data_IF_077579134092
#
_entry.id   IF_077579134092
#
_cell.length_a   1.000
_cell.length_b   1.000
_cell.length_c   1.000
_cell.angle_alpha   90.00
_cell.angle_beta   90.00
_cell.angle_gamma   90.00
#
_symmetry.space_group_name_H-M   'P 1'
#
loop_
_entity.id
_entity.type
_entity.pdbx_description
1 polymer ?
#
# COMPACT_ATOMS: atom_id res chain seq x y z
N UNK A 1 -30.85 3.94 -39.57
CA UNK A 1 -32.02 4.39 -38.09
C UNK A 1 -31.71 3.69 -36.34
N UNK A 2 -31.24 2.29 -37.19
CA UNK A 2 -31.31 1.22 -35.59
C UNK A 2 -29.78 1.04 -35.27
N UNK A 3 -28.90 1.60 -35.91
CA UNK A 3 -27.59 1.28 -35.98
C UNK A 3 -26.80 2.13 -34.87
N UNK A 4 -27.23 3.62 -35.41
CA UNK A 4 -26.71 4.80 -34.74
C UNK A 4 -27.43 4.90 -32.76
N UNK A 5 -28.43 4.44 -33.12
CA UNK A 5 -29.00 3.75 -31.54
C UNK A 5 -27.84 3.15 -30.69
N UNK A 6 -27.96 2.50 -31.46
CA UNK A 6 -27.17 1.10 -30.81
C UNK A 6 -25.32 1.80 -30.32
N UNK A 7 -25.05 2.26 -31.30
CA UNK A 7 -23.83 2.99 -31.21
C UNK A 7 -23.86 4.10 -30.03
N UNK A 8 -24.36 5.17 -29.89
CA UNK A 8 -25.04 5.43 -29.13
C UNK A 8 -24.87 5.10 -27.70
N UNK A 9 -26.25 4.24 -27.52
CA UNK A 9 -26.13 3.56 -26.59
C UNK A 9 -24.58 2.83 -25.90
N UNK A 10 -23.93 2.22 -26.66
CA UNK A 10 -22.53 1.96 -26.43
C UNK A 10 -21.37 2.83 -25.77
N UNK A 11 -21.51 3.90 -26.21
CA UNK A 11 -20.41 4.59 -25.31
C UNK A 11 -21.24 5.45 -24.75
N UNK A 12 -22.03 5.58 -24.08
CA UNK A 12 -22.77 6.04 -22.89
C UNK A 12 -22.28 4.86 -21.96
N UNK A 13 -22.75 3.66 -21.77
CA UNK A 13 -22.61 2.40 -21.74
C UNK A 13 -20.71 2.16 -20.93
N UNK A 14 -20.18 2.91 -21.77
CA UNK A 14 -18.62 2.60 -22.23
C UNK A 14 -18.06 3.95 -21.20
N UNK A 15 -18.70 4.87 -21.68
CA UNK A 15 -18.70 6.47 -20.46
C UNK A 15 -18.86 6.09 -19.02
N UNK A 16 -20.53 5.84 -18.71
CA UNK A 16 -20.41 5.05 -17.47
C UNK A 16 -19.57 4.16 -16.48
N UNK A 17 -18.79 3.57 -17.29
CA UNK A 17 -17.92 2.51 -16.58
C UNK A 17 -16.67 3.18 -16.40
N UNK A 18 -15.97 3.82 -17.20
CA UNK A 18 -15.15 4.65 -17.20
C UNK A 18 -14.95 5.78 -16.15
N UNK A 19 -16.07 6.13 -15.97
CA UNK A 19 -16.16 7.29 -15.14
C UNK A 19 -16.62 6.49 -13.57
N UNK A 20 -17.47 5.27 -13.13
CA UNK A 20 -16.85 4.17 -11.89
C UNK A 20 -16.24 4.06 -11.65
N UNK A 21 -15.12 3.35 -12.85
CA UNK A 21 -13.90 3.14 -12.44
C UNK A 21 -13.18 3.88 -11.96
N UNK A 22 -12.78 5.06 -12.16
CA UNK A 22 -12.25 6.62 -12.09
C UNK A 22 -12.42 6.78 -10.84
N UNK A 23 -13.80 7.05 -10.36
CA UNK A 23 -14.42 7.24 -8.84
C UNK A 23 -13.68 6.48 -8.15
N UNK A 24 -13.88 5.24 -8.12
CA UNK A 24 -13.13 3.91 -7.86
C UNK A 24 -12.08 3.68 -7.33
N UNK A 25 -11.25 4.08 -8.21
CA UNK A 25 -9.60 4.44 -7.83
C UNK A 25 -9.37 5.77 -6.95
N UNK A 26 -10.39 6.46 -7.42
CA UNK A 26 -10.17 7.91 -6.53
C UNK A 26 -10.43 7.75 -5.01
N UNK A 27 -10.92 7.01 -4.77
CA UNK A 27 -11.85 6.54 -3.24
C UNK A 27 -10.71 5.68 -2.65
N UNK A 28 -10.28 5.25 -3.05
CA UNK A 28 -9.10 3.59 -2.58
C UNK A 28 -8.08 4.45 -2.36
N UNK A 29 -7.58 5.48 -3.06
CA UNK A 29 -6.38 6.47 -2.58
C UNK A 29 -6.58 7.13 -1.69
N UNK A 30 -7.88 7.73 -1.57
CA UNK A 30 -8.73 8.40 -0.58
C UNK A 30 -8.10 7.73 0.98
N UNK A 31 -8.66 6.78 1.46
CA UNK A 31 -8.69 5.10 2.21
C UNK A 31 -7.68 4.73 2.77
N UNK A 32 -6.11 5.02 1.55
CA UNK A 32 -5.05 4.36 2.05
C UNK A 32 -4.33 5.67 2.44
N UNK A 33 -4.71 6.84 2.58
CA UNK A 33 -4.51 7.84 3.15
C UNK A 33 -4.77 7.83 4.11
N UNK A 34 -3.57 9.16 4.83
CA UNK A 34 -4.20 8.67 6.75
C UNK A 34 -5.24 9.45 6.79
N UNK A 35 -6.24 9.88 7.66
CA UNK A 35 -7.51 10.51 7.90
C UNK A 35 -7.28 11.82 8.54
N UNK A 36 -5.82 12.12 8.90
CA UNK A 36 -5.10 13.18 10.09
C UNK A 36 -4.62 13.71 8.59
N UNK A 37 -5.00 14.77 8.49
CA UNK A 37 -4.07 15.87 7.14
C UNK A 37 -2.78 16.05 7.37
N UNK A 38 -2.75 16.35 8.58
CA UNK A 38 -0.90 16.94 8.94
C UNK A 38 -0.13 15.44 8.53
N UNK A 39 -0.52 14.17 8.87
CA UNK A 39 0.12 13.09 8.92
C UNK A 39 -0.09 12.90 7.61
N UNK A 40 -0.84 12.72 6.69
CA UNK A 40 -1.10 12.66 5.39
C UNK A 40 0.10 13.07 4.20
N UNK A 41 0.45 14.71 5.31
CA UNK A 41 1.21 15.73 5.00
C UNK A 41 2.61 15.13 4.73
N UNK A 42 3.03 14.32 5.58
CA UNK A 42 4.45 14.05 6.18
C UNK A 42 5.08 13.14 6.13
N UNK A 43 4.22 11.78 5.63
CA UNK A 43 4.62 10.31 5.86
C UNK A 43 4.03 9.94 4.53
N UNK A 44 5.16 9.52 3.92
CA UNK A 44 4.41 8.93 2.50
C UNK A 44 4.21 7.74 2.72
N UNK A 45 2.88 7.15 1.50
CA UNK A 45 2.34 5.90 1.67
C UNK A 45 2.71 4.72 1.84
N UNK A 46 4.16 4.84 1.08
CA UNK A 46 5.01 3.64 0.57
C UNK A 46 6.41 3.78 1.63
N UNK A 47 6.84 2.52 2.33
CA UNK A 47 7.51 2.37 2.82
C UNK A 47 9.29 2.72 1.48
N UNK A 48 10.12 2.44 2.12
CA UNK A 48 11.59 2.80 1.45
C UNK A 48 12.59 1.35 1.49
N UNK A 49 12.23 0.38 0.99
CA UNK A 49 13.72 -1.01 1.10
C UNK A 49 14.46 -0.54 0.93
N UNK A 50 14.99 0.78 0.65
CA UNK A 50 16.71 0.92 0.93
C UNK A 50 17.24 0.82 2.58
N UNK A 51 16.36 1.25 3.33
CA UNK A 51 16.94 0.99 4.40
C UNK A 51 17.46 0.32 5.24
N UNK A 52 18.62 0.43 5.65
CA UNK A 52 18.96 -1.14 6.39
C UNK A 52 18.26 -1.73 7.61
N UNK A 53 17.79 -2.72 7.65
CA UNK A 53 16.97 -3.49 8.39
C UNK A 53 18.12 -4.12 9.46
N UNK A 54 19.00 -4.52 9.06
CA UNK A 54 19.80 -5.18 9.55
C UNK A 54 21.22 -4.45 10.56
N UNK A 55 20.72 -3.39 11.03
CA UNK A 55 21.94 -2.36 12.07
C UNK A 55 22.45 -3.09 13.43
N UNK A 56 23.60 -2.64 13.58
CA UNK A 56 24.37 -2.79 14.71
C UNK A 56 23.71 -3.16 16.38
N UNK A 57 22.31 -2.10 16.35
CA UNK A 57 21.77 -2.50 17.69
C UNK A 57 20.53 -3.91 17.33
N UNK A 58 20.06 -4.28 16.14
CA UNK A 58 20.31 -5.78 15.76
C UNK A 58 20.66 -6.60 15.92
N UNK A 59 21.65 -6.75 16.32
CA UNK A 59 23.06 -7.70 15.57
C UNK A 59 23.25 -7.75 17.06
N UNK A 60 23.91 -7.13 17.84
CA UNK A 60 24.08 -6.98 19.69
C UNK A 60 22.98 -7.83 19.90
N UNK A 61 21.73 -7.30 19.69
CA UNK A 61 20.58 -7.86 20.75
C UNK A 61 20.45 -9.18 20.22
N UNK A 62 20.28 -9.71 18.88
CA UNK A 62 20.05 -11.28 18.47
C UNK A 62 21.61 -11.87 18.67
N UNK A 63 22.65 -11.48 18.68
CA UNK A 63 24.08 -12.69 18.77
C UNK A 63 23.75 -12.87 20.30
N UNK A 64 23.12 -11.47 21.14
CA UNK A 64 23.65 -11.95 22.33
C UNK A 64 22.62 -13.05 22.95
N UNK A 65 21.41 -12.72 22.48
CA UNK A 65 20.07 -13.51 23.17
C UNK A 65 19.96 -15.25 22.73
N UNK A 66 20.75 -15.30 21.25
CA UNK A 66 21.02 -16.36 21.18
C UNK A 66 22.43 -17.04 21.58
N UNK A 67 23.42 -16.48 21.81
CA UNK A 67 24.57 -16.73 22.31
C UNK A 67 24.10 -17.06 24.18
N UNK A 68 23.22 -16.19 24.40
CA UNK A 68 22.81 -16.64 26.08
C UNK A 68 21.70 -17.61 26.33
N UNK A 69 20.92 -18.38 25.42
CA UNK A 69 19.71 -19.37 25.18
C UNK A 69 20.59 -20.60 24.47
N UNK A 70 21.92 -20.42 23.85
CA UNK A 70 22.69 -21.90 23.54
C UNK A 70 23.48 -22.11 24.89
N UNK A 71 24.02 -20.69 25.74
CA UNK A 71 24.14 -21.55 26.71
C UNK A 71 23.03 -22.16 27.66
N UNK A 72 22.44 -21.75 28.26
CA UNK A 72 21.62 -22.43 28.74
C UNK A 72 20.67 -23.79 28.46
N UNK A 73 21.03 -23.87 26.84
CA UNK A 73 20.58 -25.11 26.48
C UNK A 73 21.51 -26.03 26.34
N UNK A 74 22.80 -25.94 26.44
CA UNK A 74 23.87 -26.98 26.66
C UNK A 74 23.86 -27.27 28.05
N UNK A 75 23.51 -27.06 29.37
CA UNK A 75 23.21 -27.54 30.36
C UNK A 75 22.04 -28.61 31.01
#
# INVERSE_FOLDING_TARGET
>A
MSEQKHEYTTEKEFVDEKFDVERSSVILEEEENSPIPEVAAIVPNTDDPSLPTLTFRFWLMATGFSALISFFNQF
#
